data_IF_473785456926
#
_entry.id   IF_473785456926
#
_cell.length_a   1.000
_cell.length_b   1.000
_cell.length_c   1.000
_cell.angle_alpha   90.00
_cell.angle_beta   90.00
_cell.angle_gamma   90.00
#
_symmetry.space_group_name_H-M   'P 1'
#
loop_
_entity.id
_entity.type
_entity.pdbx_description
1 polymer ?
#
# COMPACT_ATOMS: atom_id res chain seq x y z
N UNK A 1 -3.33 13.81 -17.43
CA UNK A 1 -3.96 11.87 -17.35
C UNK A 1 -3.55 11.11 -18.50
N UNK A 2 -3.63 11.28 -19.65
CA UNK A 2 -3.25 10.27 -21.07
C UNK A 2 -1.60 9.78 -21.01
N UNK A 3 -0.75 11.19 -20.26
CA UNK A 3 0.85 11.00 -20.62
C UNK A 3 0.69 10.04 -19.40
N UNK A 4 0.43 9.99 -18.09
CA UNK A 4 0.76 9.17 -17.34
C UNK A 4 0.52 8.02 -17.19
N UNK A 5 -0.53 7.37 -17.92
CA UNK A 5 -1.20 6.40 -18.06
C UNK A 5 -0.35 5.42 -19.39
N UNK A 6 -0.18 6.16 -20.31
CA UNK A 6 0.69 5.69 -21.56
C UNK A 6 1.96 5.38 -21.04
N UNK A 7 3.03 6.23 -19.63
CA UNK A 7 4.19 6.22 -19.23
C UNK A 7 4.07 4.98 -18.25
N UNK A 8 3.04 4.65 -17.25
CA UNK A 8 3.04 3.19 -16.65
C UNK A 8 2.52 1.94 -18.03
N UNK A 9 1.53 2.15 -18.53
CA UNK A 9 1.64 1.49 -19.37
C UNK A 9 2.90 0.66 -20.30
N UNK A 10 3.49 1.33 -20.74
CA UNK A 10 4.67 1.49 -21.42
C UNK A 10 5.84 0.75 -20.01
N UNK A 11 5.87 1.18 -19.04
CA UNK A 11 6.67 0.74 -18.21
C UNK A 11 6.28 -0.62 -17.80
N UNK A 12 5.02 -0.75 -17.52
CA UNK A 12 4.53 -2.57 -17.37
C UNK A 12 5.10 -3.19 -18.64
N UNK A 13 4.62 -2.48 -19.46
CA UNK A 13 4.84 -3.85 -20.66
C UNK A 13 6.30 -4.01 -20.92
N UNK A 14 7.12 -2.92 -20.71
CA UNK A 14 8.58 -2.96 -21.16
C UNK A 14 9.29 -4.16 -19.84
N UNK A 15 8.60 -3.72 -18.72
CA UNK A 15 8.85 -4.78 -17.75
C UNK A 15 8.57 -6.28 -18.30
N UNK A 16 6.95 -6.59 -18.44
CA UNK A 16 6.72 -7.89 -18.88
C UNK A 16 7.58 -8.93 -19.51
N UNK A 17 8.49 -7.89 -20.71
CA UNK A 17 9.22 -8.22 -22.20
C UNK A 17 10.42 -8.81 -21.07
N UNK A 18 11.07 -8.11 -19.96
CA UNK A 18 12.39 -8.55 -19.48
C UNK A 18 11.90 -9.46 -18.18
N UNK A 19 10.94 -9.82 -17.78
CA UNK A 19 9.91 -10.65 -16.36
C UNK A 19 9.99 -11.96 -17.16
N UNK A 20 9.72 -11.89 -19.08
CA UNK A 20 9.57 -13.57 -19.63
C UNK A 20 11.20 -14.27 -19.69
N UNK A 21 11.95 -13.91 -18.70
CA UNK A 21 13.68 -14.62 -19.23
C UNK A 21 13.56 -15.19 -17.22
N UNK A 22 12.77 -14.15 -16.48
CA UNK A 22 12.70 -14.58 -15.43
C UNK A 22 11.51 -15.35 -15.05
N UNK A 23 10.74 -16.37 -14.36
CA UNK A 23 9.59 -17.05 -14.30
C UNK A 23 8.92 -16.39 -13.47
N UNK A 24 7.72 -15.87 -14.45
CA UNK A 24 7.03 -14.55 -14.43
C UNK A 24 5.76 -16.13 -13.62
N UNK A 25 5.57 -16.01 -12.20
CA UNK A 25 4.82 -16.32 -11.89
C UNK A 25 2.38 -16.29 -11.92
N UNK A 26 3.22 -14.88 -11.61
CA UNK A 26 1.63 -14.37 -11.49
C UNK A 26 0.98 -12.86 -11.91
N UNK A 27 0.77 -12.03 -12.43
CA UNK A 27 0.17 -10.72 -12.74
C UNK A 27 -1.23 -10.48 -12.68
N UNK A 28 -1.39 -9.94 -12.06
CA UNK A 28 -3.42 -9.05 -11.74
C UNK A 28 -3.05 -7.93 -11.90
N UNK A 29 -4.61 -7.26 -12.27
CA UNK A 29 -4.38 -5.92 -12.65
C UNK A 29 -6.21 -6.15 -12.05
N UNK A 30 -6.70 -4.49 -11.90
CA UNK A 30 -7.87 -4.51 -11.34
C UNK A 30 -8.37 -3.01 -11.35
N UNK A 31 -9.27 -2.31 -12.25
CA UNK A 31 -9.49 -1.33 -12.43
C UNK A 31 -10.84 -1.28 -11.84
N UNK A 32 -11.49 -0.34 -11.13
CA UNK A 32 -12.39 0.04 -10.21
C UNK A 32 -12.52 1.71 -9.96
N UNK A 33 -13.67 1.87 -10.56
CA UNK A 33 -14.78 3.21 -10.51
C UNK A 33 -15.08 3.38 -9.53
N UNK A 34 -15.80 4.14 -8.73
CA UNK A 34 -16.70 4.10 -7.69
C UNK A 34 -17.38 5.87 -7.74
N UNK A 35 -18.58 6.00 -8.22
CA UNK A 35 -18.67 7.22 -8.10
C UNK A 35 -19.87 7.44 -7.14
N UNK A 36 -20.42 8.44 -5.89
CA UNK A 36 -21.33 8.68 -5.66
C UNK A 36 -22.51 9.34 -6.31
N UNK A 37 -24.05 9.17 -5.54
CA UNK A 37 -25.04 9.52 -6.27
C UNK A 37 -24.63 11.32 -6.67
N UNK A 38 -25.49 11.58 -7.51
CA UNK A 38 -25.32 12.91 -8.37
C UNK A 38 -23.63 13.49 -8.32
N UNK A 39 -22.84 12.62 -8.84
CA UNK A 39 -21.19 12.75 -9.44
C UNK A 39 -20.70 13.91 -8.01
N UNK A 40 -20.83 13.73 -7.00
CA UNK A 40 -20.72 14.48 -6.09
C UNK A 40 -18.92 14.12 -5.57
N UNK A 41 -18.59 12.68 -5.36
CA UNK A 41 -17.49 12.17 -5.33
C UNK A 41 -16.94 10.45 -6.33
N UNK A 42 -15.73 11.44 -7.35
CA UNK A 42 -15.91 10.45 -7.82
C UNK A 42 -14.16 9.27 -7.77
N UNK A 43 -14.73 8.09 -7.64
CA UNK A 43 -13.15 7.43 -6.91
C UNK A 43 -12.96 6.65 -8.05
N UNK A 44 -11.30 6.54 -8.76
CA UNK A 44 -11.01 6.05 -9.89
C UNK A 44 -9.08 5.04 -9.08
N UNK A 45 -9.51 3.53 -9.41
CA UNK A 45 -8.64 3.18 -8.82
C UNK A 45 -8.26 1.86 -10.05
N UNK A 46 -6.45 1.74 -10.06
CA UNK A 46 -5.57 1.39 -11.00
C UNK A 46 -4.88 -0.33 -9.72
N UNK A 47 -5.07 -1.08 -9.69
CA UNK A 47 -4.11 -1.61 -8.83
C UNK A 47 -3.65 -2.72 -9.59
N UNK A 48 -2.36 -3.07 -9.50
CA UNK A 48 -1.01 -4.14 -10.33
C UNK A 48 -0.28 -4.97 -9.11
N UNK A 49 -0.84 -6.67 -9.22
CA UNK A 49 0.11 -6.95 -8.68
C UNK A 49 1.14 -8.17 -9.30
N UNK A 50 2.28 -8.19 -9.17
CA UNK A 50 3.16 -9.15 -9.93
C UNK A 50 3.53 -10.00 -9.06
N UNK A 51 4.31 -11.43 -9.18
CA UNK A 51 5.07 -12.09 -8.46
C UNK A 51 6.31 -12.97 -9.62
N UNK A 52 7.52 -12.89 -9.67
CA UNK A 52 8.37 -14.10 -10.30
C UNK A 52 8.99 -14.56 -9.61
N UNK A 53 9.21 -15.95 -9.78
CA UNK A 53 10.05 -16.54 -9.32
C UNK A 53 12.05 -16.40 -9.64
N UNK A 54 12.64 -15.91 -8.88
CA UNK A 54 13.83 -15.83 -9.02
C UNK A 54 14.71 -17.00 -9.18
N UNK A 55 14.71 -17.87 -8.37
CA UNK A 55 15.13 -19.22 -8.21
C UNK A 55 14.08 -20.18 -7.36
N UNK A 56 14.50 -21.39 -7.43
CA UNK A 56 13.32 -22.09 -6.12
C UNK A 56 13.09 -21.91 -5.17
N UNK A 57 14.49 -20.71 -4.27
CA UNK A 57 13.94 -20.26 -3.67
C UNK A 57 13.88 -18.37 -2.92
N UNK A 58 13.94 -17.65 -4.11
CA UNK A 58 14.09 -16.72 -3.88
C UNK A 58 12.78 -16.39 -5.09
N UNK A 59 11.93 -15.46 -4.62
CA UNK A 59 11.06 -14.59 -5.20
C UNK A 59 10.89 -13.21 -5.09
N UNK A 60 10.26 -12.41 -5.86
CA UNK A 60 10.35 -10.92 -6.50
C UNK A 60 8.46 -10.53 -5.97
N UNK A 61 7.98 -10.29 -5.25
CA UNK A 61 6.55 -9.23 -5.48
C UNK A 61 6.50 -7.52 -5.74
N UNK A 62 5.60 -7.63 -6.16
CA UNK A 62 5.33 -6.29 -6.88
C UNK A 62 3.92 -5.99 -6.25
N UNK A 63 3.20 -4.81 -5.21
CA UNK A 63 1.84 -4.27 -5.18
C UNK A 63 2.25 -2.85 -5.83
N UNK A 64 1.15 -2.61 -7.10
CA UNK A 64 1.24 -0.89 -7.30
C UNK A 64 -0.28 -0.40 -7.35
N UNK A 65 -0.86 0.64 -6.41
CA UNK A 65 -1.93 1.09 -6.51
C UNK A 65 -1.57 2.47 -7.17
N UNK A 66 -2.40 2.90 -8.05
CA UNK A 66 -3.31 4.62 -8.66
C UNK A 66 -4.60 4.95 -8.02
N UNK A 67 -4.26 5.63 -7.13
CA UNK A 67 -5.89 6.12 -6.78
C UNK A 67 -6.13 7.73 -7.21
N UNK A 68 -7.21 7.98 -7.83
CA UNK A 68 -7.14 9.55 -7.85
C UNK A 68 -8.91 9.86 -7.38
N UNK A 69 -9.14 10.77 -6.85
CA UNK A 69 -10.25 10.49 -5.83
C UNK A 69 -10.71 12.78 -6.66
N UNK A 70 -11.46 12.77 -7.19
CA UNK A 70 -12.10 13.67 -7.61
C UNK A 70 -13.84 14.28 -6.91
N UNK A 71 -13.95 15.35 -6.80
CA UNK A 71 -15.32 15.76 -5.82
C UNK A 71 -15.33 16.95 -4.95
N UNK A 72 -16.99 17.25 -4.85
CA UNK A 72 -16.62 17.91 -3.76
C UNK A 72 -17.36 17.33 -2.00
N UNK A 73 -17.07 17.72 -0.64
CA UNK A 73 -17.06 17.37 0.41
C UNK A 73 -17.98 18.73 0.82
N UNK A 74 -18.61 17.99 2.18
CA UNK A 74 -19.09 19.40 2.96
C UNK A 74 -18.51 19.71 3.74
N UNK A 75 -18.12 21.24 3.85
CA UNK A 75 -16.74 21.90 4.61
C UNK A 75 -17.30 21.99 6.32
N UNK A 76 -18.47 21.50 6.52
CA UNK A 76 -19.68 22.02 7.94
C UNK A 76 -19.60 22.86 7.92
N UNK A 77 -19.79 24.08 7.10
CA UNK A 77 -20.48 25.17 7.37
C UNK A 77 -21.83 24.99 6.82
N UNK A 78 -22.69 25.51 7.17
CA UNK A 78 -24.28 25.97 6.78
C UNK A 78 -24.83 25.81 5.46
N UNK A 79 -25.56 25.27 4.53
CA UNK A 79 -25.81 25.63 3.43
C UNK A 79 -26.63 26.79 3.21
N UNK A 80 -25.65 27.66 2.28
CA UNK A 80 -26.21 28.75 2.11
C UNK A 80 -26.91 29.03 0.70
N UNK A 81 -27.54 30.00 0.84
CA UNK A 81 -28.10 29.74 -0.77
C UNK A 81 -27.78 30.69 -1.66
N UNK A 82 -26.38 31.63 -1.02
CA UNK A 82 -25.63 32.70 -1.95
C UNK A 82 -24.26 31.94 -2.22
N UNK A 83 -23.66 31.25 -2.07
CA UNK A 83 -23.02 30.81 -2.31
C UNK A 83 -22.25 29.16 -2.03
N UNK A 84 -21.37 28.73 -2.61
CA UNK A 84 -21.17 27.12 -2.30
C UNK A 84 -19.92 26.89 -1.41
N UNK A 85 -19.63 27.75 -0.36
CA UNK A 85 -18.78 27.96 0.64
C UNK A 85 -18.57 26.65 1.32
N UNK A 86 -19.83 26.20 1.48
CA UNK A 86 -19.84 24.60 2.48
C UNK A 86 -19.96 23.45 1.79
N UNK A 87 -19.17 23.59 0.34
CA UNK A 87 -18.51 22.57 -0.20
C UNK A 87 -17.10 23.22 -0.38
N UNK A 88 -16.14 22.02 -0.07
CA UNK A 88 -14.73 21.80 -0.91
C UNK A 88 -14.78 20.96 -1.51
N UNK A 89 -13.80 21.56 -2.81
CA UNK A 89 -13.19 20.72 -3.86
C UNK A 89 -12.02 19.85 -3.27
N UNK A 90 -12.21 18.64 -3.72
CA UNK A 90 -11.25 17.61 -3.90
C UNK A 90 -10.62 17.04 -4.79
N UNK A 91 -9.42 17.33 -5.03
CA UNK A 91 -9.05 16.29 -6.42
C UNK A 91 -7.34 15.99 -5.94
N UNK A 92 -7.19 14.28 -5.54
CA UNK A 92 -6.11 13.92 -4.83
C UNK A 92 -5.92 12.66 -5.86
N UNK A 93 -4.65 12.64 -5.96
CA UNK A 93 -3.29 11.35 -6.46
C UNK A 93 -2.93 10.59 -5.55
N UNK A 94 -2.83 9.52 -5.60
CA UNK A 94 -2.17 8.73 -4.92
C UNK A 94 -1.47 7.21 -5.99
N UNK A 95 -0.06 7.68 -5.65
CA UNK A 95 0.54 6.45 -6.10
C UNK A 95 1.55 5.87 -4.87
N UNK A 96 1.15 4.57 -4.72
CA UNK A 96 1.95 3.35 -3.94
C UNK A 96 2.25 2.70 -4.67
N UNK A 97 3.30 2.24 -3.79
CA UNK A 97 3.70 0.45 -4.15
C UNK A 97 4.36 -0.18 -3.29
N UNK A 98 4.38 -0.99 -2.93
CA UNK A 98 5.55 -2.37 -2.42
C UNK A 98 6.02 -3.07 -2.75
N UNK A 99 7.61 -3.40 -3.14
CA UNK A 99 8.33 -4.12 -3.86
C UNK A 99 8.90 -5.32 -2.49
N UNK A 100 8.31 -6.58 -2.99
CA UNK A 100 9.02 -7.82 -1.54
C UNK A 100 10.19 -8.55 -2.51
N UNK A 101 11.02 -8.87 -1.07
CA UNK A 101 12.29 -9.76 -2.19
C UNK A 101 12.07 -10.99 -0.51
N UNK A 102 11.38 -12.32 -1.06
CA UNK A 102 11.32 -13.30 -0.17
C UNK A 102 12.46 -14.14 -1.07
N UNK A 103 12.48 -14.83 0.44
CA UNK A 103 13.30 -16.15 0.62
C UNK A 103 12.82 -17.73 1.40
N UNK A 104 12.72 -18.67 0.57
CA UNK A 104 12.04 -19.68 1.35
C UNK A 104 13.31 -20.15 2.20
N UNK A 105 13.42 -20.47 3.35
CA UNK A 105 14.74 -21.13 3.78
C UNK A 105 14.44 -22.80 4.40
N UNK A 106 15.18 -23.55 4.87
CA UNK A 106 15.20 -24.63 5.41
C UNK A 106 14.54 -24.82 6.80
N UNK A 107 14.95 -23.61 7.48
CA UNK A 107 14.46 -23.36 8.87
C UNK A 107 13.58 -21.73 8.63
N UNK A 108 13.71 -21.37 8.46
CA UNK A 108 12.56 -19.71 8.40
C UNK A 108 12.68 -19.43 6.60
N UNK A 109 11.38 -18.69 6.60
CA UNK A 109 10.97 -18.15 5.50
C UNK A 109 11.60 -16.68 5.91
N UNK A 110 11.90 -15.78 4.85
CA UNK A 110 12.28 -14.10 4.97
C UNK A 110 11.47 -13.43 3.99
N UNK A 111 11.35 -12.54 4.50
CA UNK A 111 10.55 -11.41 3.30
C UNK A 111 11.11 -10.08 4.36
N UNK A 112 11.76 -9.10 2.91
CA UNK A 112 11.96 -7.98 2.81
C UNK A 112 10.96 -7.10 2.19
N UNK A 113 10.32 -5.96 2.43
CA UNK A 113 9.18 -5.05 2.29
C UNK A 113 10.30 -3.50 1.69
N UNK A 114 10.17 -2.86 0.63
CA UNK A 114 10.23 -1.88 0.28
C UNK A 114 8.98 -1.05 0.28
N UNK A 115 8.34 -0.25 0.97
CA UNK A 115 7.19 0.89 0.75
C UNK A 115 7.04 1.90 0.31
N UNK A 116 6.46 3.00 -1.05
CA UNK A 116 6.28 3.86 -0.96
C UNK A 116 4.79 4.15 -1.63
N UNK A 117 4.52 5.15 -0.87
CA UNK A 117 3.25 6.28 -0.67
C UNK A 117 3.76 7.78 -1.06
N UNK A 118 2.80 8.29 -2.20
CA UNK A 118 2.70 9.74 -2.54
C UNK A 118 1.69 10.23 -2.85
N UNK A 119 1.48 11.30 -2.36
CA UNK A 119 0.11 12.06 -2.17
C UNK A 119 0.67 13.72 -2.61
N UNK A 120 -0.27 14.70 -2.59
CA UNK A 120 0.45 16.20 -2.76
C UNK A 120 1.11 16.70 -1.57
N UNK A 121 0.47 16.21 -0.63
CA UNK A 121 0.55 16.34 0.74
C UNK A 121 1.36 15.54 1.71
N UNK A 122 1.57 14.31 1.27
CA UNK A 122 2.09 13.03 2.57
C UNK A 122 3.08 12.06 1.30
N UNK A 123 3.86 11.96 1.88
CA UNK A 123 4.99 10.69 1.45
C UNK A 123 5.14 10.42 2.35
N UNK A 124 4.77 8.69 2.30
CA UNK A 124 5.54 7.68 3.27
C UNK A 124 6.49 6.79 2.48
N UNK A 125 7.78 6.16 3.15
CA UNK A 125 8.30 5.66 3.03
C UNK A 125 8.55 4.18 4.41
N UNK A 126 8.55 3.03 3.58
CA UNK A 126 8.67 1.91 4.56
C UNK A 126 9.29 0.76 4.55
N UNK A 127 10.10 0.24 5.14
CA UNK A 127 10.87 -0.56 5.36
C UNK A 127 10.41 -1.82 6.27
N UNK A 128 9.91 -2.98 5.89
CA UNK A 128 9.97 -4.10 7.00
C UNK A 128 10.65 -5.51 6.34
N UNK A 129 10.60 -6.27 7.68
CA UNK A 129 11.85 -7.68 7.86
C UNK A 129 10.75 -8.31 8.35
N UNK A 130 10.03 -9.42 7.72
CA UNK A 130 9.78 -10.52 8.25
C UNK A 130 10.40 -12.11 8.51
N UNK A 131 10.17 -12.60 9.33
CA UNK A 131 10.37 -13.98 9.86
C UNK A 131 9.44 -14.71 10.16
N UNK A 132 9.35 -16.25 8.91
CA UNK A 132 8.07 -17.20 9.57
C UNK A 132 8.74 -18.45 9.82
N UNK A 133 7.94 -19.36 10.33
CA UNK A 133 8.58 -20.84 10.23
C UNK A 133 7.09 -21.64 10.54
N UNK A 134 7.36 -22.91 9.25
CA UNK A 134 6.13 -23.87 9.34
C UNK A 134 6.43 -24.97 10.78
N UNK A 135 5.69 -25.23 11.00
CA UNK A 135 5.62 -26.55 11.83
C UNK A 135 4.36 -27.41 11.67
N UNK A 136 4.05 -28.86 12.34
CA UNK A 136 3.47 -29.05 11.74
C UNK A 136 2.83 -29.66 10.48
N UNK A 137 4.04 -29.88 9.80
CA UNK A 137 3.86 -29.71 8.42
C UNK A 137 2.76 -28.83 7.86
N UNK A 138 3.48 -27.83 8.44
CA UNK A 138 2.91 -26.13 7.77
C UNK A 138 1.44 -25.93 8.43
N UNK A 139 1.37 -26.99 9.14
CA UNK A 139 -0.04 -26.91 9.57
C UNK A 139 -0.39 -25.21 10.84
N UNK A 140 0.62 -25.33 11.56
CA UNK A 140 1.13 -24.19 12.23
C UNK A 140 2.02 -23.48 11.95
N UNK A 141 1.74 -22.07 11.10
CA UNK A 141 3.27 -21.05 10.95
C UNK A 141 2.87 -19.99 12.33
N UNK A 142 4.12 -19.63 13.05
CA UNK A 142 4.74 -18.60 13.39
C UNK A 142 5.61 -17.35 12.76
N UNK A 143 4.92 -16.43 12.81
CA UNK A 143 5.93 -15.12 12.30
C UNK A 143 6.41 -14.04 13.07
N UNK A 144 7.10 -13.31 13.06
CA UNK A 144 7.60 -11.97 13.37
C UNK A 144 8.18 -11.14 12.71
N UNK A 145 7.89 -10.09 12.82
CA UNK A 145 7.81 -8.70 11.90
C UNK A 145 8.17 -7.50 12.30
N UNK A 146 9.47 -6.59 11.81
CA UNK A 146 9.91 -5.47 12.03
C UNK A 146 9.54 -4.75 11.02
N UNK A 147 9.18 -2.95 11.30
CA UNK A 147 8.79 -2.52 9.87
C UNK A 147 9.28 -1.34 11.07
N UNK A 148 9.82 -0.28 9.96
CA UNK A 148 10.06 1.22 10.06
C UNK A 148 9.08 2.11 9.18
N UNK A 149 8.33 2.88 9.31
CA UNK A 149 7.75 3.90 8.43
C UNK A 149 7.70 5.35 8.89
N UNK A 150 8.68 5.86 7.69
CA UNK A 150 8.88 7.60 7.76
C UNK A 150 8.11 8.49 7.03
N UNK A 151 7.63 8.89 7.71
CA UNK A 151 5.96 10.12 6.72
C UNK A 151 6.43 10.96 7.23
N UNK A 152 5.95 11.85 6.23
CA UNK A 152 6.68 13.26 6.04
C UNK A 152 5.12 14.09 5.30
N UNK A 153 4.56 14.96 6.37
CA UNK A 153 3.52 15.35 5.75
C UNK A 153 3.52 17.32 5.69
N UNK A 154 2.87 17.64 4.49
CA UNK A 154 2.80 19.28 4.39
C UNK A 154 2.08 19.58 4.63
N UNK A 155 2.00 20.22 5.74
CA UNK A 155 0.25 21.11 6.04
C UNK A 155 0.16 22.53 5.51
N UNK A 156 1.53 23.21 4.80
CA UNK A 156 1.51 23.96 3.85
C UNK A 156 0.41 24.15 2.71
N UNK A 157 0.08 22.55 2.37
CA UNK A 157 -0.91 22.88 1.11
C UNK A 157 -2.74 23.71 1.29
N UNK A 158 -3.10 24.05 0.36
CA UNK A 158 -4.35 24.73 0.75
C UNK A 158 -5.46 23.83 1.45
N UNK A 159 -6.21 24.14 2.45
CA UNK A 159 -6.78 23.59 3.09
C UNK A 159 -6.34 22.63 4.13
N UNK A 160 -5.02 22.74 4.16
CA UNK A 160 -4.25 22.04 5.45
C UNK A 160 -3.95 23.41 6.71
N UNK A 161 -3.98 22.69 7.61
CA UNK A 161 -3.44 23.39 9.19
C UNK A 161 -2.73 25.07 9.24
N UNK A 162 -1.76 24.72 8.08
CA UNK A 162 -0.91 25.52 7.98
C UNK A 162 0.80 25.48 9.09
N UNK A 163 0.60 24.18 9.87
CA UNK A 163 2.07 24.22 10.29
C UNK A 163 3.16 24.16 10.04
N UNK A 164 3.14 23.88 8.53
CA UNK A 164 4.38 23.88 7.84
C UNK A 164 4.59 21.85 7.63
N UNK A 165 5.66 21.58 7.31
CA UNK A 165 6.18 20.10 7.22
C UNK A 165 6.18 19.77 8.53
N UNK A 166 5.81 18.56 8.56
CA UNK A 166 6.10 17.26 10.04
C UNK A 166 6.72 16.15 9.60
N UNK A 167 7.84 15.78 9.90
CA UNK A 167 7.87 14.45 9.92
C UNK A 167 7.83 13.46 11.33
N UNK A 168 7.10 12.07 11.06
CA UNK A 168 6.88 11.59 11.76
C UNK A 168 7.38 10.33 11.37
N UNK A 169 7.92 8.99 12.61
CA UNK A 169 8.53 7.85 12.13
C UNK A 169 7.61 7.34 12.82
N UNK A 170 7.61 5.92 13.00
CA UNK A 170 6.88 5.09 13.61
C UNK A 170 7.43 3.39 12.98
N UNK A 171 8.28 3.05 13.95
CA UNK A 171 8.73 1.66 14.28
C UNK A 171 7.92 1.49 14.42
N UNK A 172 7.55 -0.49 13.83
CA UNK A 172 6.85 -1.46 14.47
C UNK A 172 6.81 -3.02 14.86
N UNK A 173 6.36 -3.43 15.81
CA UNK A 173 6.94 -4.88 16.27
C UNK A 173 5.66 -5.64 16.16
N UNK A 174 5.72 -7.04 15.01
CA UNK A 174 4.64 -8.03 15.02
C UNK A 174 4.99 -8.79 15.09
N UNK A 175 4.01 -10.26 15.68
CA UNK A 175 3.75 -11.08 16.00
C UNK A 175 2.67 -12.12 15.23
N UNK A 176 2.64 -13.19 14.33
CA UNK A 176 1.48 -13.99 14.41
C UNK A 176 1.35 -14.76 14.72
N UNK A 177 0.71 -15.45 14.60
CA UNK A 177 0.16 -17.14 14.82
C UNK A 177 -0.92 -17.03 13.45
N UNK A 178 -0.67 -18.29 12.54
CA UNK A 178 -1.67 -19.11 11.52
C UNK A 178 -2.16 -20.57 12.22
N UNK A 179 -2.68 -21.19 12.32
CA UNK A 179 -2.99 -22.82 12.79
C UNK A 179 -4.19 -23.13 11.62
N UNK A 180 -3.84 -24.24 10.73
CA UNK A 180 -4.97 -25.20 9.97
C UNK A 180 -5.85 -25.94 11.46
N UNK A 181 -6.95 -25.91 11.91
CA UNK A 181 -7.04 -26.65 12.83
C UNK A 181 -8.24 -28.00 12.36
N UNK A 182 -8.78 -27.74 11.32
CA UNK A 182 -9.18 -28.88 10.48
C UNK A 182 -8.81 -28.24 9.14
N UNK A 183 -9.69 -28.98 7.78
CA UNK A 183 -9.81 -28.74 6.72
C UNK A 183 -11.00 -27.59 6.18
N UNK A 184 -11.92 -27.31 7.06
CA UNK A 184 -12.73 -25.96 7.06
C UNK A 184 -12.58 -25.36 8.38
N UNK A 185 -11.22 -25.18 9.02
CA UNK A 185 -11.28 -24.25 9.50
C UNK A 185 -10.05 -23.72 10.14
N UNK A 186 -9.83 -22.58 10.37
CA UNK A 186 -8.37 -21.67 10.44
C UNK A 186 -8.42 -20.98 11.65
N UNK A 187 -7.78 -20.72 12.31
CA UNK A 187 -7.33 -19.84 13.66
C UNK A 187 -5.94 -18.45 13.07
N UNK A 188 -6.14 -17.42 12.89
CA UNK A 188 -5.04 -16.27 12.84
C UNK A 188 -5.32 -15.36 14.13
N UNK A 189 -4.17 -15.52 14.54
CA UNK A 189 -3.95 -14.46 15.86
C UNK A 189 -2.90 -13.58 15.42
N UNK A 190 -2.59 -12.09 15.25
CA UNK A 190 -1.87 -11.40 15.03
C UNK A 190 -1.94 -9.88 15.95
N UNK A 191 -0.67 -10.06 16.48
CA UNK A 191 -0.63 -9.21 17.54
C UNK A 191 0.79 -7.46 16.90
N UNK A 192 0.40 -6.53 16.80
CA UNK A 192 1.27 -5.33 16.55
C UNK A 192 1.03 -4.57 17.25
N UNK A 193 2.49 -3.81 17.55
CA UNK A 193 3.01 -2.66 18.18
C UNK A 193 3.35 -1.80 17.68
N UNK A 194 2.97 -0.13 17.55
CA UNK A 194 3.31 0.67 17.17
C UNK A 194 3.62 2.04 17.96
N UNK A 195 4.80 2.87 17.89
CA UNK A 195 5.44 3.33 18.88
C UNK A 195 5.54 5.08 17.59
N UNK A 196 4.54 5.78 17.11
CA UNK A 196 4.59 7.40 16.33
C UNK A 196 5.02 7.72 17.14
N UNK A 197 6.29 8.69 16.40
CA UNK A 197 7.57 9.95 16.94
C UNK A 197 7.40 10.90 16.02
N UNK A 198 6.62 12.32 16.40
CA UNK A 198 6.82 13.25 15.49
C UNK A 198 8.08 14.00 15.73
N UNK A 199 9.04 14.28 15.01
CA UNK A 199 9.80 14.92 14.72
C UNK A 199 9.43 16.46 14.42
N UNK A 200 10.79 17.29 15.56
CA UNK A 200 10.53 18.55 15.24
C UNK A 200 11.08 19.35 14.54
#
# INVERSE_FOLDING_TARGET
>A
MESFFRTVFISALLALVVFKSYGLKSLKSKYQRWNESSNRISVESLYLKAEIELSLTWSLGFVGIYDSISGATPTGKPASTSSNDWLAYLEEERTAGVLSLSRKGDVFDQTFDLGHSEEPDYLSRTFGYKLSRGFAEDTLIVSAGLSLQDDRVDSSVPGGPGLGIKDKRTPEFSLGLYRILNPKTTLAVNFASRIAKARR
#
